data_IF_153804543980
#
_entry.id   IF_153804543980
#
_cell.length_a   1.000
_cell.length_b   1.000
_cell.length_c   1.000
_cell.angle_alpha   90.00
_cell.angle_beta   90.00
_cell.angle_gamma   90.00
#
_symmetry.space_group_name_H-M   'P 1'
#
loop_
_entity.id
_entity.type
_entity.pdbx_description
1 polymer ?
#
# COMPACT_ATOMS: atom_id res chain seq x y z
N UNK A 1 18.26 -23.99 -1.12
CA UNK A 1 17.62 -22.98 -2.44
C UNK A 1 16.72 -24.00 -2.58
N UNK A 2 15.30 -23.15 -3.37
CA UNK A 2 14.20 -23.59 -3.81
C UNK A 2 14.59 -24.04 -5.18
N UNK A 3 14.25 -25.17 -5.92
CA UNK A 3 14.60 -25.80 -7.13
C UNK A 3 13.45 -25.84 -8.14
N UNK A 4 13.63 -25.80 -9.03
CA UNK A 4 12.84 -25.53 -10.64
C UNK A 4 11.52 -26.57 -10.16
N UNK A 5 11.71 -28.27 -10.05
CA UNK A 5 11.01 -29.22 -9.31
C UNK A 5 10.13 -28.93 -8.61
N UNK A 6 10.56 -28.04 -7.61
CA UNK A 6 9.72 -28.24 -6.28
C UNK A 6 8.94 -27.05 -6.83
N UNK A 7 9.14 -26.00 -7.47
CA UNK A 7 8.47 -24.83 -8.20
C UNK A 7 7.48 -25.21 -8.90
N UNK A 8 7.39 -26.50 -9.83
CA UNK A 8 6.71 -26.73 -10.58
C UNK A 8 5.91 -28.09 -10.14
N UNK A 9 6.37 -28.50 -9.28
CA UNK A 9 5.46 -29.51 -8.71
C UNK A 9 4.41 -28.76 -7.87
N UNK A 10 5.14 -27.55 -6.76
CA UNK A 10 4.14 -26.39 -5.55
C UNK A 10 3.44 -25.63 -6.38
N UNK A 11 3.64 -25.34 -7.77
CA UNK A 11 2.51 -24.97 -8.61
C UNK A 11 1.44 -25.50 -9.19
N UNK A 12 1.61 -26.99 -9.55
CA UNK A 12 0.75 -27.92 -10.39
C UNK A 12 1.22 -27.13 -11.82
N UNK A 13 2.07 -27.46 -12.02
CA UNK A 13 3.09 -26.99 -13.25
C UNK A 13 2.70 -25.63 -14.11
N UNK A 14 2.53 -24.86 -12.66
CA UNK A 14 1.92 -23.25 -13.28
C UNK A 14 0.64 -23.44 -13.77
N UNK A 15 -0.19 -24.44 -13.83
CA UNK A 15 -1.43 -24.27 -13.50
C UNK A 15 -2.15 -22.83 -13.43
N UNK A 16 -3.24 -22.33 -14.34
CA UNK A 16 -4.09 -21.23 -14.59
C UNK A 16 -4.87 -21.13 -13.27
N UNK A 17 -5.02 -21.79 -12.17
CA UNK A 17 -5.99 -22.05 -11.35
C UNK A 17 -5.28 -21.50 -10.16
N UNK A 18 -3.81 -21.63 -10.39
CA UNK A 18 -2.59 -21.18 -9.09
C UNK A 18 -2.33 -19.87 -9.82
N UNK A 19 -2.66 -19.01 -10.84
CA UNK A 19 -2.53 -17.99 -11.24
C UNK A 19 -2.68 -16.67 -10.38
N UNK A 20 -2.45 -16.06 -9.93
CA UNK A 20 -2.85 -14.56 -8.93
C UNK A 20 -2.47 -13.51 -9.75
N UNK A 21 -1.95 -13.50 -11.00
CA UNK A 21 -1.60 -12.32 -11.57
C UNK A 21 -0.53 -12.32 -12.79
N UNK A 22 -0.76 -11.38 -13.63
CA UNK A 22 0.38 -11.61 -14.80
C UNK A 22 0.96 -9.53 -14.72
N UNK A 23 2.00 -9.66 -14.92
CA UNK A 23 2.29 -8.45 -15.40
C UNK A 23 3.43 -8.31 -16.15
N UNK A 24 3.61 -6.72 -16.39
CA UNK A 24 4.66 -6.43 -17.24
C UNK A 24 6.46 -7.39 -17.75
N UNK A 25 6.44 -7.95 -16.49
CA UNK A 25 7.66 -8.80 -16.72
C UNK A 25 7.41 -10.37 -16.36
N UNK A 26 6.28 -10.49 -16.34
CA UNK A 26 5.73 -11.78 -15.79
C UNK A 26 4.53 -12.29 -15.24
N UNK A 27 4.51 -13.76 -14.31
CA UNK A 27 3.15 -14.48 -14.06
C UNK A 27 3.51 -14.43 -12.83
N UNK A 28 2.85 -14.18 -11.32
CA UNK A 28 2.64 -14.53 -10.31
C UNK A 28 1.84 -15.80 -10.35
N UNK A 29 2.57 -16.61 -9.32
CA UNK A 29 1.67 -18.40 -9.27
C UNK A 29 1.76 -18.36 -7.52
N UNK A 30 0.79 -18.97 -7.09
CA UNK A 30 0.58 -19.66 -5.76
C UNK A 30 1.11 -20.69 -6.00
N UNK A 31 2.03 -21.27 -4.68
CA UNK A 31 2.84 -22.68 -4.87
C UNK A 31 3.12 -23.35 -3.01
N UNK A 32 2.66 -24.24 -2.89
CA UNK A 32 2.55 -25.01 -1.79
C UNK A 32 4.29 -25.82 -2.14
N UNK A 33 4.80 -25.38 -1.24
CA UNK A 33 5.92 -26.33 -1.28
C UNK A 33 6.43 -27.68 -0.03
N UNK A 34 7.17 -28.47 -0.45
CA UNK A 34 6.77 -29.91 0.26
C UNK A 34 6.95 -29.64 1.79
N UNK A 35 7.18 -28.69 2.62
CA UNK A 35 6.76 -28.67 3.97
C UNK A 35 5.55 -27.70 4.01
N UNK A 36 4.83 -27.78 3.41
CA UNK A 36 3.43 -27.14 3.17
C UNK A 36 3.27 -25.39 3.43
N UNK A 37 4.78 -25.15 3.07
CA UNK A 37 4.82 -23.33 3.20
C UNK A 37 4.25 -23.16 2.12
N UNK A 38 3.05 -21.70 1.85
CA UNK A 38 2.94 -21.40 1.07
C UNK A 38 3.21 -20.14 0.41
N UNK A 39 3.83 -20.18 -0.65
CA UNK A 39 4.73 -19.38 -1.37
C UNK A 39 3.99 -18.23 -2.65
N UNK A 40 4.35 -16.96 -2.74
CA UNK A 40 4.40 -16.49 -4.22
C UNK A 40 5.21 -16.71 -4.83
N UNK A 41 5.24 -17.09 -6.33
CA UNK A 41 6.52 -18.01 -7.22
C UNK A 41 5.82 -16.68 -8.24
N UNK A 42 6.86 -15.64 -8.25
CA UNK A 42 6.97 -14.23 -9.80
C UNK A 42 7.68 -15.43 -10.68
N UNK A 43 7.31 -15.94 -11.72
CA UNK A 43 8.20 -16.24 -12.96
C UNK A 43 8.32 -15.02 -13.87
N UNK A 44 9.64 -14.76 -14.42
CA UNK A 44 9.87 -13.98 -15.69
C UNK A 44 9.88 -14.19 -16.70
N UNK A 45 9.07 -13.55 -17.38
CA UNK A 45 9.25 -13.88 -19.14
C UNK A 45 10.29 -13.26 -19.20
N UNK A 46 11.30 -14.29 -19.84
CA UNK A 46 12.69 -14.28 -20.47
C UNK A 46 12.65 -13.44 -21.96
N UNK A 47 11.62 -13.60 -22.46
CA UNK A 47 11.38 -13.58 -24.15
C UNK A 47 11.00 -11.70 -24.36
N UNK A 48 10.87 -11.27 -23.47
CA UNK A 48 10.33 -10.16 -23.50
C UNK A 48 11.67 -9.18 -22.98
N UNK A 49 11.73 -7.97 -23.92
CA UNK A 49 13.14 -7.08 -23.97
C UNK A 49 13.23 -6.74 -22.22
N UNK A 50 14.37 -6.47 -21.70
CA UNK A 50 14.33 -6.26 -20.07
C UNK A 50 14.12 -7.26 -19.54
N UNK A 51 14.09 -8.53 -19.19
CA UNK A 51 13.10 -9.68 -18.53
C UNK A 51 13.94 -9.49 -17.43
N UNK A 52 15.46 -9.75 -18.32
CA UNK A 52 16.40 -10.28 -17.71
C UNK A 52 17.14 -8.78 -16.78
N UNK A 53 17.19 -7.77 -17.20
CA UNK A 53 17.42 -6.60 -16.32
C UNK A 53 16.80 -6.24 -15.54
N UNK A 54 15.00 -6.80 -15.63
CA UNK A 54 14.02 -6.14 -14.29
C UNK A 54 14.84 -7.82 -13.39
N UNK A 55 14.71 -8.70 -13.06
CA UNK A 55 15.37 -9.82 -12.77
C UNK A 55 16.22 -9.47 -11.54
N UNK A 56 17.09 -9.45 -12.51
CA UNK A 56 18.86 -8.53 -11.88
C UNK A 56 18.43 -7.39 -10.82
N UNK A 57 17.91 -6.07 -11.38
CA UNK A 57 17.66 -5.12 -10.68
C UNK A 57 17.20 -5.42 -9.45
N UNK A 58 15.94 -6.65 -9.28
CA UNK A 58 15.04 -6.85 -8.26
C UNK A 58 15.75 -7.24 -7.49
N UNK A 59 16.73 -8.67 -7.67
CA UNK A 59 17.22 -9.29 -6.38
C UNK A 59 18.65 -8.36 -6.36
N UNK A 60 19.16 -7.45 -6.90
CA UNK A 60 19.74 -6.35 -6.37
C UNK A 60 19.59 -5.94 -5.21
N UNK A 61 18.34 -5.18 -5.28
CA UNK A 61 17.38 -4.03 -4.29
C UNK A 61 16.94 -5.31 -3.38
N UNK A 62 16.86 -6.22 -3.49
CA UNK A 62 15.61 -7.38 -2.36
C UNK A 62 16.92 -8.02 -1.38
N UNK A 63 18.05 -8.31 -1.89
CA UNK A 63 19.22 -8.59 -1.27
C UNK A 63 19.64 -7.59 0.21
N UNK A 64 19.60 -5.93 -0.64
CA UNK A 64 19.73 -5.16 0.67
C UNK A 64 18.46 -4.84 1.58
N UNK A 65 17.66 -4.93 1.35
CA UNK A 65 16.20 -4.52 1.99
C UNK A 65 15.48 -5.89 2.97
N UNK A 66 15.59 -5.14 4.15
CA UNK A 66 14.40 -5.93 5.27
C UNK A 66 13.69 -4.85 5.93
N UNK A 67 12.51 -4.72 5.55
CA UNK A 67 11.67 -4.07 6.22
C UNK A 67 10.05 -4.89 6.78
N UNK A 68 9.18 -4.51 7.63
CA UNK A 68 8.08 -5.26 8.02
C UNK A 68 7.23 -5.17 7.11
N UNK A 69 7.14 -3.91 6.30
CA UNK A 69 6.07 -3.31 5.74
C UNK A 69 7.05 -4.00 4.03
N UNK A 70 7.72 -4.29 4.12
CA UNK A 70 8.21 -5.05 2.20
C UNK A 70 8.12 -6.47 2.49
N UNK A 71 7.42 -6.77 1.09
CA UNK A 71 7.44 -8.18 0.74
C UNK A 71 8.58 -8.98 0.78
N UNK A 72 8.64 -10.66 1.34
CA UNK A 72 9.81 -11.21 2.09
C UNK A 72 10.41 -11.66 0.71
N UNK A 73 11.46 -12.07 0.28
CA UNK A 73 12.59 -12.78 -0.34
C UNK A 73 12.60 -14.06 0.40
N UNK A 74 11.81 -15.12 -0.13
CA UNK A 74 12.36 -16.46 0.48
C UNK A 74 13.65 -16.97 0.03
N UNK A 75 13.54 -17.11 -1.48
CA UNK A 75 14.23 -17.92 -2.30
C UNK A 75 14.33 -16.99 -3.82
N UNK A 76 15.23 -17.30 -4.32
CA UNK A 76 15.88 -17.21 -5.84
C UNK A 76 15.91 -18.80 -6.54
N UNK A 77 15.39 -19.02 -7.64
CA UNK A 77 15.77 -19.76 -8.41
C UNK A 77 16.11 -19.76 -9.78
N UNK A 78 16.88 -19.11 -10.45
CA UNK A 78 17.49 -19.59 -11.68
C UNK A 78 18.76 -20.51 -12.38
N UNK A 79 17.79 -20.65 -13.57
CA UNK A 79 18.85 -21.38 -14.46
C UNK A 79 18.30 -20.39 -16.20
N UNK A 80 19.18 -20.72 -17.15
CA UNK A 80 19.54 -20.53 -18.24
C UNK A 80 18.05 -20.18 -19.17
N UNK A 81 16.98 -21.01 -18.79
CA UNK A 81 15.70 -21.08 -19.63
C UNK A 81 14.65 -20.66 -18.71
N UNK A 82 14.69 -20.36 -16.87
CA UNK A 82 14.03 -20.14 -15.88
C UNK A 82 14.24 -19.52 -14.95
N UNK A 83 14.08 -18.27 -14.75
CA UNK A 83 13.82 -17.39 -13.48
C UNK A 83 12.74 -17.10 -12.81
N UNK A 84 13.04 -17.45 -11.39
CA UNK A 84 11.64 -16.94 -10.62
C UNK A 84 12.46 -16.64 -9.43
N UNK A 85 11.36 -15.35 -8.93
CA UNK A 85 11.60 -14.87 -7.25
C UNK A 85 10.38 -15.74 -6.69
N UNK A 86 10.98 -16.57 -5.36
CA UNK A 86 9.82 -16.67 -4.29
C UNK A 86 9.77 -15.76 -3.13
N UNK A 87 8.82 -15.28 -2.99
CA UNK A 87 7.84 -14.50 -2.34
C UNK A 87 7.23 -14.92 -1.16
N UNK A 88 7.41 -14.47 -0.07
CA UNK A 88 6.06 -14.53 1.03
C UNK A 88 4.60 -14.63 0.52
N UNK A 89 3.82 -14.78 0.86
CA UNK A 89 2.57 -15.21 0.22
C UNK A 89 1.67 -14.66 1.09
N UNK A 90 0.82 -13.35 0.17
CA UNK A 90 -0.11 -12.53 0.84
C UNK A 90 -1.46 -12.63 0.46
N UNK A 91 -2.00 -13.07 1.87
CA UNK A 91 -3.43 -13.83 1.48
C UNK A 91 -4.71 -12.81 1.24
N UNK A 92 -4.33 -11.27 1.45
CA UNK A 92 -5.38 -10.66 0.87
C UNK A 92 -5.13 -9.74 -0.40
N UNK A 93 -4.00 -10.26 -0.61
CA UNK A 93 -3.95 -10.06 -2.15
C UNK A 93 -3.58 -8.55 -2.14
N UNK A 94 -3.59 -8.11 -3.17
CA UNK A 94 -3.26 -6.16 -3.50
C UNK A 94 -4.68 -5.40 -2.83
N UNK A 95 -4.04 -3.86 -2.55
CA UNK A 95 -5.08 -2.98 -2.13
C UNK A 95 -5.71 -2.38 -3.42
N UNK A 96 -5.35 -3.15 -4.41
CA UNK A 96 -6.03 -2.43 -5.91
C UNK A 96 -7.50 -3.48 -5.56
N UNK A 97 -7.20 -4.95 -5.61
CA UNK A 97 -8.40 -5.51 -5.14
C UNK A 97 -9.61 -5.15 -4.10
N UNK A 98 -9.01 -4.69 -2.97
CA UNK A 98 -10.12 -3.93 -1.77
C UNK A 98 -10.38 -2.60 -2.25
N UNK A 99 -9.93 -1.63 -3.13
CA UNK A 99 -10.69 -0.69 -3.52
C UNK A 99 -11.95 -1.03 -4.90
N UNK A 100 -11.50 -1.81 -5.70
CA UNK A 100 -12.19 -1.86 -6.88
C UNK A 100 -13.25 -3.25 -7.19
N UNK A 101 -13.00 -4.11 -6.48
CA UNK A 101 -13.73 -5.38 -6.21
C UNK A 101 -15.32 -4.70 -5.27
N UNK A 102 -16.58 -5.12 -5.53
CA UNK A 102 -17.89 -5.34 -5.02
C UNK A 102 -17.97 -5.90 -3.57
N UNK A 103 -17.30 -6.92 -3.51
CA UNK A 103 -17.37 -7.94 -2.46
C UNK A 103 -16.12 -7.55 -1.27
N UNK A 104 -15.49 -6.86 -1.75
CA UNK A 104 -14.35 -5.99 -0.43
C UNK A 104 -14.41 -4.49 -0.17
N UNK A 105 -14.66 -4.04 0.98
CA UNK A 105 -14.80 -2.48 1.52
C UNK A 105 -13.40 -2.31 2.27
N UNK A 106 -12.89 -1.47 2.82
CA UNK A 106 -12.31 -1.31 3.72
C UNK A 106 -12.42 -0.06 4.41
N UNK A 107 -12.91 -0.07 5.29
CA UNK A 107 -13.30 0.98 6.38
C UNK A 107 -11.90 1.90 6.67
N UNK A 108 -12.24 2.89 7.12
CA UNK A 108 -11.21 4.13 7.56
C UNK A 108 -9.82 3.81 8.19
N UNK A 109 -10.44 3.43 9.17
CA UNK A 109 -9.12 2.40 10.21
C UNK A 109 -8.14 1.79 9.35
N UNK A 110 -8.41 0.80 8.31
CA UNK A 110 -7.97 -0.10 7.88
C UNK A 110 -7.13 0.24 6.91
N UNK A 111 -8.18 1.82 6.11
CA UNK A 111 -6.79 2.88 5.05
C UNK A 111 -5.88 3.15 5.37
N UNK A 112 -6.67 3.78 6.95
CA UNK A 112 -5.48 4.81 7.25
C UNK A 112 -4.26 3.98 7.91
N UNK A 113 -4.07 2.89 8.51
CA UNK A 113 -3.37 1.49 8.94
C UNK A 113 -2.35 1.38 7.91
N UNK A 114 -3.12 1.23 6.79
CA UNK A 114 -2.17 0.95 5.49
C UNK A 114 -1.67 1.75 4.95
N UNK A 115 -2.07 3.23 4.76
CA UNK A 115 -1.38 4.33 4.20
C UNK A 115 -0.07 4.42 5.28
N UNK A 116 -0.27 3.93 6.55
CA UNK A 116 1.14 4.17 7.68
C UNK A 116 2.07 2.98 7.23
N UNK A 117 1.47 1.64 6.93
CA UNK A 117 2.14 0.66 6.65
C UNK A 117 3.23 1.26 5.32
N UNK A 118 2.70 1.39 4.48
CA UNK A 118 3.66 2.13 3.04
C UNK A 118 4.55 2.96 3.51
N UNK A 119 4.01 4.48 4.19
CA UNK A 119 4.96 5.72 4.28
C UNK A 119 5.96 5.28 5.43
N UNK A 120 5.91 3.94 6.34
CA UNK A 120 7.48 3.34 7.01
C UNK A 120 8.04 2.44 6.26
N UNK A 121 7.52 1.36 5.07
CA UNK A 121 8.26 0.97 4.18
C UNK A 121 9.00 1.93 2.97
N UNK A 122 8.67 3.19 2.75
CA UNK A 122 9.15 4.27 1.94
C UNK A 122 10.05 4.77 2.49
N UNK A 123 9.79 5.52 4.11
CA UNK A 123 10.80 6.08 4.97
C UNK A 123 12.37 5.13 4.62
N UNK A 124 12.16 3.68 5.21
CA UNK A 124 13.06 2.59 5.10
C UNK A 124 14.11 2.48 3.79
N UNK A 125 13.13 2.55 2.56
CA UNK A 125 13.34 2.36 1.26
C UNK A 125 14.89 3.50 1.30
N UNK A 126 14.47 4.81 1.47
CA UNK A 126 14.96 6.32 1.29
C UNK A 126 15.82 6.81 2.36
N UNK A 127 16.14 6.22 3.24
CA UNK A 127 16.50 6.42 4.17
C UNK A 127 17.02 5.63 5.46
N UNK A 128 17.11 4.49 5.17
CA UNK A 128 16.90 3.19 6.02
C UNK A 128 18.81 2.52 5.46
N UNK A 129 19.08 3.12 4.37
CA UNK A 129 20.29 2.23 4.13
C UNK A 129 21.31 3.56 4.03
N UNK A 130 22.69 3.10 3.36
CA UNK A 130 23.45 4.12 2.92
C UNK A 130 22.97 4.56 1.64
N UNK A 131 22.17 3.60 0.88
CA UNK A 131 22.17 4.28 -0.44
C UNK A 131 21.05 4.22 -0.64
N UNK A 132 19.97 5.48 -0.70
CA UNK A 132 18.58 5.61 -0.96
C UNK A 132 17.97 4.60 -2.16
N UNK A 133 17.17 3.43 -2.05
CA UNK A 133 16.17 3.02 -3.07
C UNK A 133 15.20 3.64 -2.92
N UNK A 134 14.62 4.06 -4.57
CA UNK A 134 13.69 4.20 -4.84
C UNK A 134 13.09 3.41 -5.68
N UNK A 135 11.36 3.11 -5.58
CA UNK A 135 10.30 2.01 -6.09
C UNK A 135 10.54 2.51 -7.49
N UNK A 136 10.04 3.52 -7.86
CA UNK A 136 9.69 3.82 -8.76
C UNK A 136 8.38 3.69 -9.93
N UNK A 137 7.60 2.67 -8.92
CA UNK A 137 6.61 1.71 -10.09
C UNK A 137 5.40 1.92 -8.59
N UNK A 138 4.79 2.57 -7.48
CA UNK A 138 4.13 2.63 -6.85
C UNK A 138 3.09 3.07 -6.53
N UNK A 139 1.97 1.55 -6.58
CA UNK A 139 0.59 1.71 -7.06
C UNK A 139 0.07 0.77 -6.02
N UNK A 140 -1.35 0.54 -5.80
CA UNK A 140 -2.17 -0.15 -5.52
C UNK A 140 -1.90 -1.38 -5.35
N UNK A 141 -1.99 -1.91 -7.24
CA UNK A 141 -1.57 -3.49 -7.43
C UNK A 141 0.03 -3.87 -6.54
N UNK A 142 0.66 -3.38 -6.54
CA UNK A 142 2.24 -3.67 -5.89
C UNK A 142 1.79 -3.21 -4.14
N UNK A 143 1.09 -2.84 -3.23
CA UNK A 143 0.61 -2.49 -2.37
C UNK A 143 0.22 -4.16 -2.01
N UNK A 144 0.27 -5.04 -1.13
CA UNK A 144 0.11 -6.42 -0.66
C UNK A 144 -0.36 -6.41 0.47
N UNK A 145 -1.01 -7.20 0.52
CA UNK A 145 -2.25 -7.14 2.22
C UNK A 145 -1.75 -8.65 2.73
N UNK A 146 -1.20 -8.99 3.71
CA UNK A 146 -0.77 -10.25 4.57
C UNK A 146 -2.37 -10.65 5.34
N UNK A 147 -2.62 -11.63 5.99
CA UNK A 147 -3.74 -12.10 6.91
C UNK A 147 -3.73 -10.85 7.64
N UNK A 148 -3.47 -10.39 8.83
CA UNK A 148 -2.87 -9.72 9.33
C UNK A 148 -3.94 -8.21 8.70
N UNK A 149 -3.79 -8.05 7.39
CA UNK A 149 -4.22 -6.94 7.02
C UNK A 149 -3.39 -5.96 7.40
N UNK A 150 -2.03 -6.14 7.28
CA UNK A 150 -0.74 -5.29 7.13
C UNK A 150 -0.74 -5.25 5.83
N UNK A 151 -0.41 -3.57 5.25
CA UNK A 151 0.64 -3.61 3.61
C UNK A 151 2.07 -3.70 3.79
N UNK A 152 2.41 -4.27 2.93
CA UNK A 152 3.72 -4.65 1.84
C UNK A 152 4.18 -4.03 0.95
N UNK A 153 4.82 -3.66 1.05
CA UNK A 153 5.15 -2.72 -0.55
C UNK A 153 5.81 -3.99 -1.32
N UNK A 154 5.76 -4.16 -2.68
CA UNK A 154 6.29 -5.37 -3.83
C UNK A 154 6.58 -4.55 -4.93
N UNK A 155 6.94 -5.71 -5.80
CA UNK A 155 7.15 -5.39 -7.05
C UNK A 155 8.31 -4.18 -7.21
N UNK A 156 9.63 -5.08 -6.84
CA UNK A 156 11.32 -4.10 -7.07
C UNK A 156 11.88 -3.98 -8.58
N UNK A 157 10.93 -4.52 -10.11
CA UNK A 157 11.33 -4.72 -11.33
C UNK A 157 11.78 -3.50 -11.78
N UNK A 158 11.39 -2.62 -11.56
CA UNK A 158 12.19 -1.25 -12.04
C UNK A 158 12.66 -0.36 -10.84
N UNK A 159 12.83 -0.97 -9.76
CA UNK A 159 13.49 0.30 -8.47
C UNK A 159 14.91 0.70 -9.04
N UNK A 160 15.29 1.59 -8.68
CA UNK A 160 16.90 2.36 -8.45
C UNK A 160 17.34 2.48 -7.21
N UNK A 161 18.88 1.92 -7.42
CA UNK A 161 19.32 2.58 -6.14
C UNK A 161 20.30 3.82 -6.53
N UNK A 162 19.88 4.62 -5.84
CA UNK A 162 20.84 5.99 -6.00
C UNK A 162 21.92 5.75 -5.10
N UNK A 163 23.37 6.65 -6.21
CA UNK A 163 24.59 6.10 -5.62
C UNK A 163 24.87 7.53 -4.67
N UNK A 164 25.67 6.97 -3.58
CA UNK A 164 25.90 7.86 -2.73
C UNK A 164 26.71 9.52 -2.96
N UNK A 165 25.68 10.27 -2.38
CA UNK A 165 25.78 11.54 -2.48
C UNK A 165 25.03 12.08 -4.21
N UNK A 166 24.23 11.09 -4.41
CA UNK A 166 22.94 11.54 -5.45
C UNK A 166 21.47 11.79 -5.36
N UNK A 167 20.96 12.89 -5.27
CA UNK A 167 19.59 12.93 -5.08
C UNK A 167 18.58 12.14 -5.86
N UNK A 168 19.48 12.52 -7.62
CA UNK A 168 18.53 11.77 -8.50
C UNK A 168 19.43 11.35 -9.64
N UNK A 169 18.38 10.16 -10.33
CA UNK A 169 19.59 9.63 -11.37
C UNK A 169 18.22 9.68 -12.70
N UNK A 170 19.20 9.52 -13.79
CA UNK A 170 18.15 9.71 -15.20
C UNK A 170 17.84 8.34 -15.85
N UNK A 171 17.18 7.83 -16.41
CA UNK A 171 16.95 6.58 -17.19
C UNK A 171 15.78 6.84 -17.53
N UNK A 172 15.39 5.90 -18.43
CA UNK A 172 14.16 5.63 -19.07
C UNK A 172 13.05 5.12 -18.49
N UNK A 173 11.89 6.00 -18.70
CA UNK A 173 10.98 6.44 -18.05
C UNK A 173 9.99 4.77 -18.21
N UNK A 174 9.99 4.15 -16.94
CA UNK A 174 8.83 2.83 -16.84
C UNK A 174 8.63 3.27 -15.75
N UNK A 175 7.19 2.85 -15.40
CA UNK A 175 6.37 2.84 -14.45
C UNK A 175 4.47 2.93 -14.94
N UNK A 176 3.48 3.37 -14.14
CA UNK A 176 1.84 3.03 -14.11
C UNK A 176 1.71 4.45 -14.77
N UNK A 177 0.68 5.00 -15.33
CA UNK A 177 0.18 6.25 -16.13
C UNK A 177 -0.66 6.45 -14.86
N UNK A 178 -0.51 7.65 -14.64
CA UNK A 178 -1.19 8.59 -13.42
C UNK A 178 -0.44 7.96 -11.86
N UNK A 179 0.06 7.59 -11.87
CA UNK A 179 1.11 7.41 -11.03
C UNK A 179 2.61 7.71 -10.74
N UNK A 180 2.90 8.20 -12.22
CA UNK A 180 4.52 8.43 -12.33
C UNK A 180 4.17 10.18 -12.10
N UNK A 181 5.42 10.62 -11.28
CA UNK A 181 5.89 11.85 -10.94
C UNK A 181 6.09 12.61 -12.27
N UNK A 182 5.82 13.69 -12.57
CA UNK A 182 6.05 14.65 -13.58
C UNK A 182 7.11 14.55 -13.98
N UNK A 183 8.04 15.24 -13.43
CA UNK A 183 9.57 15.07 -13.89
C UNK A 183 10.31 13.64 -14.10
N UNK A 184 9.55 12.63 -13.79
CA UNK A 184 10.10 11.34 -14.00
C UNK A 184 9.36 10.62 -15.41
N UNK A 185 8.42 11.26 -15.40
CA UNK A 185 7.22 10.84 -16.76
C UNK A 185 7.74 11.37 -18.28
N UNK A 186 8.27 13.05 -17.95
CA UNK A 186 8.95 14.12 -19.08
C UNK A 186 10.62 13.70 -19.24
N UNK A 187 11.31 13.65 -18.61
CA UNK A 187 12.70 13.77 -18.15
C UNK A 187 13.56 12.25 -17.74
N UNK A 188 12.49 11.21 -17.27
CA UNK A 188 13.19 10.21 -16.82
C UNK A 188 14.31 10.51 -15.49
N UNK A 189 13.66 11.47 -14.74
CA UNK A 189 14.55 11.79 -13.41
C UNK A 189 13.95 11.17 -12.24
N UNK A 190 14.69 10.15 -11.77
CA UNK A 190 14.48 9.04 -10.99
C UNK A 190 14.72 10.03 -9.41
N UNK A 191 13.39 10.21 -8.00
CA UNK A 191 14.21 10.33 -7.12
C UNK A 191 13.69 10.03 -6.32
N UNK A 192 13.90 9.84 -5.08
CA UNK A 192 12.91 10.06 -3.76
C UNK A 192 11.70 10.37 -3.75
N UNK A 193 11.52 11.77 -4.18
CA UNK A 193 11.01 12.54 -4.61
C UNK A 193 9.67 11.97 -5.51
N UNK A 194 9.65 11.20 -6.38
CA UNK A 194 8.97 10.67 -7.39
C UNK A 194 7.90 9.46 -6.52
N UNK A 195 8.27 8.50 -5.56
CA UNK A 195 7.92 7.96 -4.63
C UNK A 195 6.90 8.55 -3.93
N UNK A 196 7.32 10.04 -3.04
CA UNK A 196 6.02 10.77 -2.36
C UNK A 196 5.09 11.13 -3.52
N UNK A 197 5.08 11.33 -4.78
CA UNK A 197 3.92 11.89 -5.74
C UNK A 197 3.36 10.67 -5.32
N UNK A 198 4.07 9.67 -6.11
CA UNK A 198 3.06 8.15 -6.19
C UNK A 198 2.25 8.22 -5.10
N UNK A 199 3.40 8.07 -3.65
CA UNK A 199 2.29 7.84 -2.71
C UNK A 199 1.10 8.67 -2.06
N UNK A 200 1.29 10.22 -3.03
CA UNK A 200 0.12 11.43 -2.83
C UNK A 200 -1.13 10.86 -3.45
N UNK A 201 -0.59 10.01 -4.46
CA UNK A 201 -1.93 10.03 -5.61
C UNK A 201 -2.83 8.76 -4.58
N UNK A 202 -1.71 7.68 -4.33
CA UNK A 202 -2.71 6.60 -3.85
C UNK A 202 -3.32 7.39 -2.36
N UNK A 203 -2.73 8.14 -1.43
CA UNK A 203 -3.84 8.98 -0.40
C UNK A 203 -5.23 9.35 -1.31
N UNK A 204 -5.11 9.56 -2.15
CA UNK A 204 -6.53 10.91 -2.93
C UNK A 204 -7.16 9.62 -3.39
N UNK A 205 -6.61 8.27 -3.91
CA UNK A 205 -7.28 7.38 -4.49
C UNK A 205 -8.14 6.40 -3.71
N UNK A 206 -7.48 6.23 -2.48
CA UNK A 206 -7.93 5.86 -1.11
C UNK A 206 -8.80 6.60 -0.23
N UNK A 207 -9.10 8.15 -0.93
CA UNK A 207 -10.37 8.35 0.15
C UNK A 207 -10.92 8.39 -1.22
N UNK A 208 -11.11 9.24 -2.84
CA UNK A 208 -12.08 9.00 -3.60
C UNK A 208 -12.49 7.68 -3.88
N UNK A 209 -12.08 6.65 -3.75
CA UNK A 209 -12.05 5.45 -5.07
C UNK A 209 -12.33 5.93 -6.18
N UNK A 210 -11.40 6.49 -6.61
CA UNK A 210 -11.51 6.57 -7.96
C UNK A 210 -10.02 6.56 -8.72
N UNK A 211 -9.60 5.64 -10.07
CA UNK A 211 -8.38 5.13 -10.43
C UNK A 211 -7.76 6.52 -10.84
N UNK A 212 -6.45 7.09 -10.63
CA UNK A 212 -6.15 8.47 -11.40
C UNK A 212 -6.07 8.47 -12.88
N UNK A 213 -6.64 7.15 -13.50
CA UNK A 213 -6.78 6.45 -14.88
C UNK A 213 -8.17 6.69 -15.37
N UNK A 214 -9.27 7.01 -14.38
CA UNK A 214 -10.35 6.73 -14.49
C UNK A 214 -10.92 7.79 -15.74
N UNK A 215 -11.97 7.63 -16.54
CA UNK A 215 -12.41 8.11 -17.94
C UNK A 215 -12.83 9.70 -17.42
N UNK A 216 -13.32 10.03 -16.15
CA UNK A 216 -13.47 11.16 -15.72
C UNK A 216 -12.22 12.32 -15.76
N UNK A 217 -11.11 11.54 -15.67
CA UNK A 217 -9.94 12.67 -15.61
C UNK A 217 -9.21 12.90 -17.27
N UNK A 218 -9.97 12.64 -18.17
CA UNK A 218 -8.91 12.27 -19.62
C UNK A 218 -9.82 13.58 -20.26
N UNK A 219 -8.29 14.50 -20.34
CA UNK A 219 -8.56 15.72 -20.78
C UNK A 219 -7.40 16.85 -20.08
N UNK A 220 -8.24 17.96 -19.62
CA UNK A 220 -7.39 18.89 -19.37
C UNK A 220 -7.17 19.34 -17.37
N UNK A 221 -7.94 18.36 -16.72
CA UNK A 221 -8.17 18.22 -15.30
C UNK A 221 -7.71 16.79 -15.23
N UNK A 222 -6.69 16.23 -14.03
CA UNK A 222 -6.10 15.18 -13.56
C UNK A 222 -6.53 15.26 -12.01
N UNK A 223 -6.70 14.24 -11.68
CA UNK A 223 -7.50 14.16 -9.83
C UNK A 223 -6.95 14.76 -9.68
N UNK A 224 -5.65 15.21 -8.71
CA UNK A 224 -5.24 16.19 -8.13
C UNK A 224 -5.67 17.72 -8.37
N UNK A 225 -5.87 18.21 -9.79
CA UNK A 225 -6.54 19.25 -10.43
C UNK A 225 -8.12 19.18 -9.38
N UNK A 226 -8.72 18.38 -10.02
CA UNK A 226 -10.47 18.22 -9.91
C UNK A 226 -9.96 18.16 -8.08
N UNK A 227 -9.81 17.33 -7.17
CA UNK A 227 -9.75 17.67 -5.72
C UNK A 227 -9.19 18.97 -5.12
N UNK A 228 -8.24 19.40 -5.90
CA UNK A 228 -7.81 21.21 -5.57
C UNK A 228 -8.39 22.24 -5.37
N UNK A 229 -9.46 21.93 -6.67
CA UNK A 229 -10.68 22.80 -7.40
C UNK A 229 -11.91 22.91 -6.83
N UNK A 230 -12.14 21.98 -5.75
CA UNK A 230 -13.37 21.93 -4.84
C UNK A 230 -13.34 23.09 -3.46
N UNK A 231 -14.63 24.09 -3.47
CA UNK A 231 -14.58 24.35 -2.51
C UNK A 231 -15.01 23.59 -1.31
N UNK A 232 -15.68 22.43 -0.96
CA UNK A 232 -15.33 21.71 -0.42
C UNK A 232 -15.48 19.98 -0.73
N UNK A 233 -14.34 19.77 -0.29
CA UNK A 233 -13.11 18.48 -0.60
C UNK A 233 -14.03 17.08 -0.18
N UNK A 234 -15.33 17.29 0.34
CA UNK A 234 -15.87 15.97 1.50
C UNK A 234 -16.78 15.74 -0.11
N UNK A 235 -17.16 16.55 -1.10
CA UNK A 235 -18.17 16.03 -2.00
C UNK A 235 -17.25 14.67 -3.13
N UNK A 236 -15.80 14.46 -2.93
CA UNK A 236 -15.33 13.89 -3.79
C UNK A 236 -14.75 12.15 -2.78
N UNK A 237 -15.32 12.26 -1.44
CA UNK A 237 -15.06 11.17 -0.82
C UNK A 237 -15.90 9.88 -0.88
N UNK A 238 -15.69 9.04 -1.01
CA UNK A 238 -16.19 7.38 -0.94
C UNK A 238 -17.50 7.32 -0.33
N UNK A 239 -18.62 7.43 -0.36
CA UNK A 239 -19.51 7.22 -0.20
C UNK A 239 -19.82 6.01 1.50
N UNK A 240 -18.96 5.33 1.19
CA UNK A 240 -19.08 4.04 1.85
C UNK A 240 -18.37 4.48 3.42
N UNK A 241 -17.08 5.62 3.32
CA UNK A 241 -16.55 6.20 4.25
C UNK A 241 -17.34 7.62 4.91
N UNK A 242 -18.41 7.68 4.69
CA UNK A 242 -19.19 8.49 5.11
C UNK A 242 -20.60 8.30 6.00
N UNK A 243 -20.49 6.84 5.77
CA UNK A 243 -21.95 6.05 6.21
C UNK A 243 -21.17 5.50 7.90
N UNK A 244 -21.69 6.42 9.02
CA UNK A 244 -21.16 6.64 10.15
C UNK A 244 -21.94 5.38 10.63
N UNK A 245 -21.39 3.93 10.65
CA UNK A 245 -21.53 2.94 11.60
C UNK A 245 -20.66 2.72 12.57
N UNK A 246 -20.25 3.88 13.07
CA UNK A 246 -19.30 4.14 14.42
C UNK A 246 -19.72 4.64 15.45
N UNK A 247 -20.67 5.62 15.24
CA UNK A 247 -20.68 6.24 16.07
C UNK A 247 -20.27 7.67 16.24
N UNK A 248 -19.19 7.62 15.69
CA UNK A 248 -18.36 8.81 15.69
C UNK A 248 -19.00 10.10 15.27
N UNK A 249 -18.12 11.19 15.71
CA UNK A 249 -18.92 12.67 15.67
C UNK A 249 -18.49 12.69 14.02
N UNK A 250 -19.27 13.51 13.23
CA UNK A 250 -19.46 13.79 11.71
C UNK A 250 -18.22 14.98 11.74
N UNK A 251 -18.09 16.08 12.20
CA UNK A 251 -16.83 16.61 12.82
C UNK A 251 -15.55 16.56 12.03
N UNK A 252 -15.08 15.39 13.58
CA UNK A 252 -13.74 14.87 13.81
C UNK A 252 -13.62 13.61 12.72
N UNK A 253 -14.83 13.18 11.98
CA UNK A 253 -14.73 12.53 10.74
C UNK A 253 -14.18 13.07 9.36
N UNK A 254 -14.90 14.52 8.85
CA UNK A 254 -14.84 15.26 8.04
C UNK A 254 -13.12 16.24 8.37
N UNK A 255 -12.51 16.45 9.41
CA UNK A 255 -11.40 17.20 9.93
C UNK A 255 -10.40 15.83 9.41
N UNK A 256 -10.38 14.50 9.76
CA UNK A 256 -9.91 13.39 9.30
C UNK A 256 -9.82 13.41 7.56
N UNK A 257 -10.61 13.30 7.54
CA UNK A 257 -10.43 13.30 5.53
C UNK A 257 -10.49 13.86 4.70
N UNK A 258 -10.09 15.39 4.92
CA UNK A 258 -9.89 16.49 4.87
C UNK A 258 -7.89 16.63 4.85
N UNK A 259 -7.72 16.28 6.35
CA UNK A 259 -6.59 15.93 6.23
C UNK A 259 -5.35 14.71 5.64
N UNK A 260 -6.42 14.31 5.54
CA UNK A 260 -5.91 12.89 4.70
C UNK A 260 -5.73 13.47 3.17
N UNK A 261 -6.83 14.02 2.45
CA UNK A 261 -6.59 14.38 0.98
C UNK A 261 -5.30 16.17 1.12
N UNK A 262 -5.56 16.37 2.22
CA UNK A 262 -4.08 17.61 2.41
C UNK A 262 -3.15 17.41 1.99
N UNK A 263 -2.75 15.83 2.69
CA UNK A 263 -1.46 15.00 3.03
C UNK A 263 -1.50 14.29 1.15
N UNK A 264 -2.42 13.88 0.96
CA UNK A 264 -2.39 13.42 -0.58
C UNK A 264 -1.99 14.31 -1.86
N UNK A 265 -2.35 16.19 -1.40
CA UNK A 265 -2.25 16.80 -2.81
C UNK A 265 -0.78 17.41 -2.14
N UNK A 266 -0.08 17.34 -0.75
CA UNK A 266 1.06 17.99 -0.62
C UNK A 266 1.85 16.87 -1.03
N UNK A 267 1.94 15.54 -0.99
CA UNK A 267 2.54 15.13 -1.35
C UNK A 267 2.82 14.79 -3.04
N UNK A 268 1.73 14.74 -3.54
CA UNK A 268 1.74 14.85 -5.00
C UNK A 268 1.92 16.55 -6.12
N UNK A 269 1.97 17.42 -5.22
CA UNK A 269 2.74 18.61 -6.05
C UNK A 269 3.38 18.23 -7.07
N UNK A 270 3.46 19.40 -8.28
CA UNK A 270 4.00 19.07 -9.56
C UNK A 270 5.48 19.58 -9.27
N UNK A 271 5.73 20.56 -8.59
CA UNK A 271 6.88 20.59 -8.64
C UNK A 271 8.10 19.85 -7.26
N UNK A 272 9.28 19.11 -7.90
CA UNK A 272 9.32 17.95 -6.18
C UNK A 272 9.69 18.68 -5.25
N UNK A 273 10.30 19.53 -5.27
CA UNK A 273 10.45 20.62 -4.04
C UNK A 273 9.30 21.20 -3.68
N UNK A 274 8.37 21.39 -3.73
CA UNK A 274 7.06 21.36 -2.90
C UNK A 274 6.66 20.15 -2.19
N UNK A 275 7.01 19.22 -2.72
CA UNK A 275 6.90 18.08 -2.25
C UNK A 275 7.19 17.64 -0.25
N UNK A 276 6.02 17.03 0.41
CA UNK A 276 6.96 16.90 1.83
C UNK A 276 8.02 15.69 1.52
N UNK A 277 8.93 16.03 2.45
CA UNK A 277 10.16 14.78 3.02
C UNK A 277 9.23 13.68 3.28
N UNK A 278 9.70 12.59 3.43
CA UNK A 278 9.18 11.05 3.70
C UNK A 278 8.84 11.00 5.29
N UNK A 279 10.08 11.73 5.75
CA UNK A 279 9.58 11.92 7.70
C UNK A 279 8.65 12.84 7.74
N UNK A 280 8.13 13.62 7.17
CA UNK A 280 6.91 14.68 7.15
C UNK A 280 5.69 13.84 7.12
N UNK A 281 5.84 12.95 5.93
CA UNK A 281 4.99 12.12 5.72
C UNK A 281 4.38 11.14 6.83
N UNK A 282 5.24 10.86 7.52
CA UNK A 282 5.65 9.36 8.36
C UNK A 282 4.72 10.07 9.59
N UNK A 283 5.63 11.77 9.90
CA UNK A 283 4.67 11.89 10.92
C UNK A 283 3.19 12.56 10.89
N UNK A 284 2.93 13.25 9.77
CA UNK A 284 1.42 13.61 9.41
C UNK A 284 1.01 12.02 9.18
N UNK A 285 1.09 11.29 8.93
CA UNK A 285 0.22 9.98 8.88
C UNK A 285 0.03 9.59 9.90
N UNK A 286 0.81 9.34 10.73
CA UNK A 286 0.89 9.09 12.12
C UNK A 286 -0.06 9.77 13.42
N UNK A 287 -0.04 11.60 12.98
CA UNK A 287 -0.74 12.11 13.90
C UNK A 287 -2.32 11.60 13.23
N UNK A 288 -2.95 11.51 12.23
CA UNK A 288 -3.87 11.48 11.67
C UNK A 288 -4.41 9.67 12.01
N UNK A 289 -3.61 9.13 12.23
CA UNK A 289 -4.20 7.49 12.99
C UNK A 289 -4.20 7.43 14.49
N UNK A 290 -3.43 8.43 14.74
CA UNK A 290 -3.38 8.90 16.56
C UNK A 290 -5.20 9.40 16.44
N UNK A 291 -5.18 10.62 15.98
CA UNK A 291 -6.67 11.27 16.23
C UNK A 291 -8.17 10.49 15.87
N UNK A 292 -7.75 9.63 14.71
CA UNK A 292 -8.66 8.69 14.29
C UNK A 292 -8.92 7.00 15.71
N UNK A 293 -8.07 6.65 16.31
CA UNK A 293 -8.05 5.86 17.35
C UNK A 293 -8.02 6.96 18.82
N UNK A 294 -7.80 7.56 19.38
CA UNK A 294 -7.72 8.59 20.03
C UNK A 294 -9.13 8.62 20.93
N UNK A 295 -10.17 8.92 19.30
CA UNK A 295 -11.85 8.97 19.77
C UNK A 295 -12.35 7.86 20.07
N UNK A 296 -11.83 6.73 20.14
CA UNK A 296 -12.31 5.20 20.62
C UNK A 296 -11.95 5.24 22.09
N UNK A 297 -11.06 5.50 22.72
CA UNK A 297 -10.61 5.14 24.03
C UNK A 297 -11.42 6.50 24.63
N UNK A 298 -11.48 8.01 24.21
CA UNK A 298 -12.39 8.38 25.08
C UNK A 298 -13.71 8.46 25.64
N UNK A 299 -14.77 7.50 24.48
CA UNK A 299 -16.24 6.98 24.57
C UNK A 299 -16.12 5.53 25.13
N UNK A 300 -14.95 4.79 25.25
CA UNK A 300 -14.99 3.19 26.12
C UNK A 300 -14.46 3.79 27.62
N UNK A 301 -14.00 4.82 28.20
CA UNK A 301 -13.87 5.67 29.53
C UNK A 301 -15.71 6.43 29.63
N UNK A 302 -15.94 6.50 29.34
CA UNK A 302 -17.21 7.20 29.22
C UNK A 302 -18.42 6.36 29.42
N UNK A 303 -18.36 5.40 28.77
CA UNK A 303 -19.57 4.62 28.92
C UNK A 303 -19.41 3.23 30.21
N UNK A 304 -17.86 3.00 30.97
CA UNK A 304 -17.74 2.27 32.11
C UNK A 304 -18.66 2.67 33.53
N UNK A 305 -19.17 3.92 33.54
CA UNK A 305 -19.78 4.05 34.76
C UNK A 305 -21.56 4.44 34.69
N UNK A 306 -21.59 4.11 33.50
CA UNK A 306 -23.16 3.69 33.52
C UNK A 306 -23.32 2.23 33.03
N UNK A 307 -22.55 1.17 32.92
CA UNK A 307 -22.88 -0.11 33.18
C UNK A 307 -22.59 -0.35 34.38
N UNK A 308 -21.89 0.04 35.32
CA UNK A 308 -21.78 -0.32 36.67
C UNK A 308 -22.74 0.10 37.61
N UNK A 309 -23.06 0.98 37.20
CA UNK A 309 -25.05 1.45 38.48
C UNK A 309 -25.77 0.55 37.49
N UNK A 310 -26.13 0.02 36.69
CA UNK A 310 -26.77 -0.77 36.22
C UNK A 310 -26.75 -2.33 37.03
N UNK A 311 -25.83 -2.74 37.03
CA UNK A 311 -25.26 -4.10 38.23
C UNK A 311 -25.55 -3.89 39.50
N UNK A 312 -25.11 -2.37 40.18
CA UNK A 312 -25.45 -2.61 41.26
C UNK A 312 -27.27 -2.42 41.71
N UNK A 313 -27.99 -1.76 40.89
CA UNK A 313 -29.20 -2.33 41.24
C UNK A 313 -29.71 -3.29 41.35
N UNK A 314 -29.30 -4.18 40.38
CA UNK A 314 -30.09 -5.61 40.22
C UNK A 314 -29.28 -6.45 40.81
N UNK A 315 -28.44 -6.29 42.30
CA UNK A 315 -28.02 -6.80 42.95
C UNK A 315 -28.74 -6.63 44.45
N UNK A 316 -29.56 -6.01 44.78
CA UNK A 316 -30.61 -5.32 45.90
C UNK A 316 -32.02 -5.59 45.90
N UNK A 317 -32.52 -6.52 45.07
CA UNK A 317 -33.49 -6.89 45.25
C UNK A 317 -34.27 -8.54 44.79
N UNK A 318 -33.53 -9.60 46.26
CA UNK A 318 -34.05 -10.77 46.51
C UNK A 318 -34.55 -10.76 47.48
N UNK A 319 -35.90 -10.80 47.82
CA UNK A 319 -36.42 -11.21 49.13
C UNK A 319 -36.50 -13.05 50.05
N UNK A 320 -35.68 -12.57 51.12
CA UNK A 320 -36.12 -13.73 51.63
C UNK A 320 -37.26 -14.36 52.10
N UNK A 321 -37.68 -15.48 51.77
CA UNK A 321 -38.76 -16.62 51.88
C UNK A 321 -38.14 -18.08 52.47
N UNK A 322 -38.54 -17.97 53.58
CA UNK A 322 -38.22 -19.49 54.57
C UNK A 322 -39.11 -20.68 53.82
N UNK A 323 -39.17 -21.45 53.87
CA UNK A 323 -39.43 -22.72 54.36
C UNK A 323 -39.42 -24.15 53.30
#
# INVERSE_FOLDING_TARGET
>A
MISYQELRSGTNNFCESNLLGTGGFGSVYKAILPDETIVAVKVLNLQLEGGFKSFDAECKVLRAIRHRNLVKVISTCSNPEFRALVLQYMSNGSLEKWLYSHNYCLNLVQRVSIMVDVASALEYLHNGQSESVVHCDLKPSNILLDEDMVAHVGDFGIAKILAENKDATQTRTLGTLGYIAPEYGSEGKVSTKGDIYSYGIILLELITRKKPTDEMFVGEVNMRQWIASLLDRMDVVDDGLLRIEDGRDVTTMQTILSSILELGLRCSAELPDERLNIKDVVTKVNKIKLALLGNRNRRCLTLKPLLLMKCIVSSLLFPICLL
#
